data_IF_043082892630
#
_entry.id   IF_043082892630
#
_cell.length_a   1.000
_cell.length_b   1.000
_cell.length_c   1.000
_cell.angle_alpha   90.00
_cell.angle_beta   90.00
_cell.angle_gamma   90.00
#
_symmetry.space_group_name_H-M   'P 1'
#
loop_
_entity.id
_entity.type
_entity.pdbx_description
1 polymer ?
#
# COMPACT_ATOMS: atom_id res chain seq x y z
N UNK A 1 22.86 -0.75 -8.89
CA UNK A 1 22.33 -1.77 -7.77
C UNK A 1 22.75 -0.95 -6.60
N UNK A 2 21.92 -1.11 -5.16
CA UNK A 2 22.56 -0.97 -3.80
C UNK A 2 22.30 -1.56 -3.51
N UNK A 3 23.51 -1.76 -2.68
CA UNK A 3 24.29 -3.42 -1.79
C UNK A 3 23.35 -3.04 -0.58
N UNK A 4 22.70 -4.04 0.39
CA UNK A 4 22.21 -3.52 1.31
C UNK A 4 22.64 -5.03 1.83
N UNK A 5 22.89 -4.70 3.67
CA UNK A 5 23.08 -6.06 4.11
C UNK A 5 22.20 -6.22 5.29
N UNK A 6 21.28 -7.63 5.66
CA UNK A 6 20.75 -7.94 6.39
C UNK A 6 20.85 -8.84 6.86
N UNK A 7 20.60 -8.96 8.52
CA UNK A 7 20.25 -10.14 9.21
C UNK A 7 19.26 -10.76 8.87
N UNK A 8 19.45 -12.55 8.63
CA UNK A 8 18.31 -13.55 8.88
C UNK A 8 18.58 -14.56 9.60
N UNK A 9 17.51 -14.99 9.73
CA UNK A 9 17.88 -16.53 10.96
C UNK A 9 18.74 -17.89 9.75
N UNK A 10 19.04 -18.58 10.94
CA UNK A 10 19.78 -20.28 10.45
C UNK A 10 18.50 -20.68 9.56
N UNK A 11 17.49 -20.50 9.56
CA UNK A 11 16.24 -21.36 9.11
C UNK A 11 15.91 -20.40 7.80
N UNK A 12 15.99 -19.25 7.21
CA UNK A 12 16.06 -18.45 6.21
C UNK A 12 17.26 -18.78 5.63
N UNK A 13 18.63 -18.84 5.99
CA UNK A 13 19.74 -18.79 5.27
C UNK A 13 19.75 -20.30 4.25
N UNK A 14 19.15 -21.41 5.83
CA UNK A 14 18.99 -22.99 4.81
C UNK A 14 17.61 -23.19 3.72
N UNK A 15 16.93 -22.40 3.97
CA UNK A 15 15.73 -22.19 2.74
C UNK A 15 16.77 -21.40 1.53
N UNK A 16 16.71 -20.17 1.73
CA UNK A 16 17.14 -19.37 0.59
C UNK A 16 18.24 -19.96 -0.19
N UNK A 17 19.68 -20.52 0.26
CA UNK A 17 19.92 -21.77 -0.12
C UNK A 17 19.76 -23.04 -1.06
N UNK A 18 18.43 -23.49 -0.57
CA UNK A 18 18.02 -24.35 -1.01
C UNK A 18 17.22 -24.05 -2.24
N UNK A 19 16.31 -22.78 -1.91
CA UNK A 19 15.33 -22.36 -3.06
C UNK A 19 15.93 -21.93 -4.68
N UNK A 20 17.43 -21.28 -3.98
CA UNK A 20 18.34 -20.57 -4.95
C UNK A 20 19.27 -21.87 -6.07
N UNK A 21 19.68 -22.73 -5.29
CA UNK A 21 19.77 -23.98 -5.82
C UNK A 21 19.07 -24.72 -6.65
N UNK A 22 17.76 -24.91 -6.09
CA UNK A 22 16.63 -25.69 -6.74
C UNK A 22 15.90 -24.69 -7.97
N UNK A 23 15.91 -23.59 -8.06
CA UNK A 23 15.80 -22.57 -9.21
C UNK A 23 17.17 -22.22 -10.23
N UNK A 24 18.26 -22.59 -10.04
CA UNK A 24 19.19 -22.50 -10.69
C UNK A 24 19.71 -21.08 -10.83
N UNK A 25 19.00 -20.09 -9.68
CA UNK A 25 19.88 -18.63 -9.74
C UNK A 25 20.48 -18.53 -8.73
N UNK A 26 20.98 -17.03 -8.43
CA UNK A 26 21.35 -16.61 -7.51
C UNK A 26 21.05 -16.01 -6.13
N UNK A 27 21.25 -16.57 -5.00
CA UNK A 27 20.49 -15.89 -3.30
C UNK A 27 20.23 -14.89 -3.47
N UNK A 28 20.94 -13.86 -4.08
CA UNK A 28 21.03 -12.16 -4.55
C UNK A 28 19.60 -11.87 -5.38
N UNK A 29 19.49 -12.82 -6.20
CA UNK A 29 18.50 -12.68 -7.22
C UNK A 29 16.99 -13.12 -6.80
N UNK A 30 17.21 -14.09 -6.15
CA UNK A 30 15.81 -14.86 -5.56
C UNK A 30 15.72 -13.46 -4.22
N UNK A 31 16.55 -13.15 -3.53
CA UNK A 31 15.90 -11.91 -2.49
C UNK A 31 15.72 -11.01 -3.67
N UNK A 32 16.38 -10.47 -4.57
CA UNK A 32 15.53 -9.35 -5.29
C UNK A 32 14.13 -9.78 -5.84
N UNK A 33 13.74 -10.45 -6.11
CA UNK A 33 12.51 -11.53 -6.80
C UNK A 33 11.20 -11.00 -6.03
N UNK A 34 12.03 -11.54 -4.99
CA UNK A 34 10.74 -11.71 -3.57
C UNK A 34 10.30 -10.55 -2.86
N UNK A 35 11.88 -9.49 -2.68
CA UNK A 35 11.24 -8.13 -2.56
C UNK A 35 10.57 -7.54 -3.26
N UNK A 36 10.47 -7.61 -4.88
CA UNK A 36 9.73 -7.51 -6.07
C UNK A 36 8.18 -7.91 -5.91
N UNK A 37 8.28 -9.16 -6.34
CA UNK A 37 6.87 -9.96 -5.84
C UNK A 37 6.19 -9.36 -4.81
N UNK A 38 6.93 -9.22 -3.41
CA UNK A 38 6.15 -8.73 -2.24
C UNK A 38 5.82 -7.22 -2.22
N UNK A 39 6.41 -6.51 -2.58
CA UNK A 39 6.06 -4.80 -2.95
C UNK A 39 5.11 -4.95 -3.60
N UNK A 40 4.81 -5.30 -4.55
CA UNK A 40 3.71 -5.69 -5.20
C UNK A 40 2.89 -6.17 -5.02
N UNK A 41 2.88 -7.44 -4.10
CA UNK A 41 1.81 -7.85 -3.25
C UNK A 41 1.06 -7.20 -1.73
N UNK A 42 2.13 -6.24 -1.06
CA UNK A 42 1.85 -5.34 -0.10
C UNK A 42 1.20 -4.15 -0.31
N UNK A 43 1.12 -4.12 -1.62
CA UNK A 43 0.42 -2.83 -1.93
C UNK A 43 0.82 -1.47 -1.12
N UNK A 44 1.59 -0.66 -2.18
CA UNK A 44 1.10 0.48 -2.52
C UNK A 44 -0.18 -0.25 -3.28
N UNK A 45 -1.44 0.29 -2.77
CA UNK A 45 -2.94 0.00 -3.84
C UNK A 45 -2.43 0.94 -4.91
N UNK A 46 -1.72 0.24 -5.79
CA UNK A 46 -1.83 1.20 -7.18
C UNK A 46 -3.06 1.90 -7.30
N UNK A 47 -3.25 3.01 -6.91
CA UNK A 47 -4.29 4.41 -6.33
C UNK A 47 -4.75 3.99 -8.14
N UNK A 48 -5.63 3.55 -8.40
CA UNK A 48 -5.83 3.19 -9.54
C UNK A 48 -6.38 4.82 -10.17
N UNK A 49 -5.74 5.52 -10.61
CA UNK A 49 -6.19 6.80 -11.17
C UNK A 49 -7.25 7.33 -11.65
N UNK A 50 -8.33 5.47 -12.08
CA UNK A 50 -9.32 5.64 -12.73
C UNK A 50 -10.40 5.47 -11.37
N UNK A 51 -9.78 4.95 -10.36
CA UNK A 51 -10.98 4.98 -9.37
C UNK A 51 -10.89 5.82 -8.34
N UNK A 52 -9.80 7.08 -8.37
CA UNK A 52 -9.61 8.25 -8.33
C UNK A 52 -10.67 9.24 -9.03
N UNK A 53 -10.43 9.14 -10.56
CA UNK A 53 -11.30 9.98 -10.88
C UNK A 53 -12.66 9.64 -10.98
N UNK A 54 -13.24 7.87 -10.66
CA UNK A 54 -14.41 7.64 -10.30
C UNK A 54 -15.32 8.48 -8.91
N UNK A 55 -14.09 8.72 -8.26
CA UNK A 55 -14.47 8.42 -6.37
C UNK A 55 -14.58 10.73 -6.86
N UNK A 56 -13.88 11.03 -7.72
CA UNK A 56 -14.02 12.80 -7.85
C UNK A 56 -15.24 12.83 -8.76
N UNK A 57 -15.81 12.47 -9.53
CA UNK A 57 -17.07 12.68 -10.41
C UNK A 57 -18.26 12.34 -9.14
N UNK A 58 -17.91 11.42 -8.96
CA UNK A 58 -19.05 10.94 -7.79
C UNK A 58 -19.45 11.93 -6.83
N UNK A 59 -18.75 12.51 -6.01
CA UNK A 59 -18.33 13.73 -4.96
C UNK A 59 -18.98 15.11 -6.09
N UNK A 60 -18.60 15.67 -7.04
CA UNK A 60 -19.07 16.33 -7.96
C UNK A 60 -20.55 16.48 -8.35
N UNK A 61 -21.02 15.34 -8.56
CA UNK A 61 -22.37 14.81 -8.84
C UNK A 61 -23.49 14.94 -7.41
N UNK A 62 -22.66 14.43 -6.49
CA UNK A 62 -23.48 15.06 -5.33
C UNK A 62 -23.38 16.44 -4.65
N UNK A 63 -22.29 16.79 -4.59
CA UNK A 63 -22.12 18.91 -4.54
C UNK A 63 -23.45 19.44 -5.73
N UNK A 64 -23.20 18.76 -7.07
CA UNK A 64 -23.79 19.80 -8.03
C UNK A 64 -25.76 19.70 -7.69
N UNK A 65 -26.00 18.81 -7.09
CA UNK A 65 -27.52 18.24 -7.11
C UNK A 65 -28.07 18.85 -5.54
N UNK A 66 -27.53 19.43 -5.08
CA UNK A 66 -27.59 20.15 -3.77
C UNK A 66 -27.31 21.72 -2.95
N UNK A 67 -28.27 22.56 -3.03
CA UNK A 67 -27.95 24.00 -2.41
C UNK A 67 -28.10 23.84 -0.72
N UNK A 68 -26.51 23.64 -0.37
CA UNK A 68 -26.32 23.49 1.25
C UNK A 68 -26.99 24.17 1.99
N UNK A 69 -28.46 24.28 2.43
CA UNK A 69 -28.78 25.18 3.05
C UNK A 69 -28.62 25.18 4.79
N UNK A 70 -27.91 23.78 5.21
CA UNK A 70 -28.02 23.09 6.27
C UNK A 70 -26.65 23.97 7.03
N UNK A 71 -27.33 25.45 7.51
CA UNK A 71 -26.19 25.85 8.60
C UNK A 71 -26.04 24.89 9.92
N UNK A 72 -24.99 24.69 10.11
CA UNK A 72 -24.31 23.81 11.34
C UNK A 72 -24.96 24.60 12.37
N UNK A 73 -25.89 22.96 12.86
CA UNK A 73 -26.53 23.14 14.09
C UNK A 73 -25.89 22.98 15.34
N UNK A 74 -24.90 22.59 15.57
CA UNK A 74 -23.87 22.33 16.00
C UNK A 74 -22.88 23.30 16.43
N UNK A 75 -22.37 23.36 18.05
CA UNK A 75 -21.11 24.33 17.99
C UNK A 75 -19.76 23.26 17.97
N UNK A 76 -18.74 23.65 17.52
CA UNK A 76 -17.00 22.60 17.54
C UNK A 76 -17.23 22.50 19.07
N UNK A 77 -17.02 23.37 20.11
CA UNK A 77 -16.56 22.88 21.66
C UNK A 77 -17.80 21.89 21.88
N UNK A 78 -19.06 21.96 21.63
CA UNK A 78 -20.18 20.83 22.13
C UNK A 78 -19.36 19.54 21.84
N UNK A 79 -18.28 19.12 21.16
CA UNK A 79 -18.13 18.33 20.89
C UNK A 79 -16.56 17.74 21.51
N UNK A 80 -16.08 18.14 22.21
CA UNK A 80 -14.79 17.79 22.76
C UNK A 80 -15.42 17.84 24.77
N UNK A 81 -16.54 18.23 25.32
CA UNK A 81 -16.49 17.89 26.51
C UNK A 81 -16.82 16.28 27.09
N UNK A 82 -15.78 15.91 27.50
CA UNK A 82 -16.83 14.42 27.69
C UNK A 82 -15.72 14.00 29.12
#
# INVERSE_FOLDING_TARGET
>A
MVRKQVYITQSQENLLKRKAAEMGVTEAELIREALDSQMYTIGYPRRSAQKWQEEGQFIEERMAGKEHSAQRTWKREELYDR
#
